data_IF_640380048009
#
_entry.id   IF_640380048009
#
_cell.length_a   1.000
_cell.length_b   1.000
_cell.length_c   1.000
_cell.angle_alpha   90.00
_cell.angle_beta   90.00
_cell.angle_gamma   90.00
#
_symmetry.space_group_name_H-M   'P 1'
#
loop_
_entity.id
_entity.type
_entity.pdbx_description
1 polymer ?
2 non-polymer ?
3 water ?
#
# COMPACT_ATOMS: atom_id res chain seq x y z
N UNK A 19 -14.01 9.74 31.00
CA UNK A 19 -12.92 8.74 30.76
C UNK A 19 -12.49 8.77 29.30
N UNK A 20 -11.19 8.87 29.05
CA UNK A 20 -10.73 9.10 27.68
C UNK A 20 -11.03 7.94 26.73
N UNK A 21 -11.04 8.19 25.43
CA UNK A 21 -10.96 7.13 24.44
C UNK A 21 -9.55 6.61 24.51
N UNK A 22 -9.35 5.40 24.01
CA UNK A 22 -8.01 4.83 23.95
C UNK A 22 -7.61 4.66 22.49
N UNK A 23 -6.41 5.13 22.16
CA UNK A 23 -5.80 4.87 20.84
C UNK A 23 -4.56 4.01 21.01
N UNK A 24 -4.63 2.78 20.48
CA UNK A 24 -3.46 1.93 20.48
C UNK A 24 -2.64 2.16 19.20
N UNK A 25 -1.34 2.31 19.36
CA UNK A 25 -0.41 2.49 18.24
C UNK A 25 0.63 1.40 18.30
N UNK A 26 0.86 0.72 17.16
CA UNK A 26 1.73 -0.46 17.08
C UNK A 26 3.07 -0.07 16.47
N UNK A 27 4.17 -0.21 17.22
CA UNK A 27 5.51 0.15 16.74
C UNK A 27 6.18 -0.84 15.78
N UNK A 28 5.57 -2.01 15.59
CA UNK A 28 6.10 -2.98 14.62
C UNK A 28 5.25 -3.09 13.36
N UNK A 29 4.22 -2.24 13.25
CA UNK A 29 3.43 -2.10 12.03
C UNK A 29 4.35 -1.70 10.90
N UNK A 30 4.30 -2.43 9.76
CA UNK A 30 5.19 -2.05 8.66
C UNK A 30 4.87 -0.70 8.07
N UNK A 31 3.63 -0.26 8.19
CA UNK A 31 3.29 1.10 7.90
C UNK A 31 2.72 1.67 9.18
N UNK A 32 3.53 2.46 9.87
CA UNK A 32 3.21 3.04 11.17
C UNK A 32 2.08 4.07 11.07
N UNK A 33 1.17 4.03 12.03
CA UNK A 33 -0.03 4.85 12.05
C UNK A 33 0.25 6.29 12.49
N UNK A 34 1.11 6.97 11.75
CA UNK A 34 1.50 8.34 12.11
C UNK A 34 0.31 9.27 12.04
N UNK A 35 -0.52 9.13 11.02
CA UNK A 35 -1.64 10.05 10.84
C UNK A 35 -2.56 10.04 12.04
N UNK A 36 -2.84 8.82 12.52
CA UNK A 36 -3.70 8.52 13.64
C UNK A 36 -3.08 9.07 14.89
N UNK A 37 -1.80 8.82 15.09
CA UNK A 37 -1.11 9.35 16.25
C UNK A 37 -1.11 10.88 16.27
N UNK A 38 -0.88 11.52 15.12
CA UNK A 38 -0.81 13.00 15.08
C UNK A 38 -2.20 13.59 15.35
N UNK A 39 -3.22 12.95 14.78
CA UNK A 39 -4.62 13.35 15.04
C UNK A 39 -4.91 13.42 16.53
N UNK A 40 -4.44 12.39 17.26
CA UNK A 40 -4.63 12.27 18.71
C UNK A 40 -3.83 13.31 19.42
N UNK A 41 -2.62 13.59 18.95
CA UNK A 41 -1.82 14.68 19.54
C UNK A 41 -2.48 16.04 19.37
N UNK A 42 -3.13 16.26 18.23
CA UNK A 42 -3.86 17.49 17.99
C UNK A 42 -5.04 17.59 18.95
N UNK A 43 -5.78 16.51 19.06
CA UNK A 43 -6.93 16.47 19.96
C UNK A 43 -6.52 16.78 21.42
N UNK A 44 -5.51 16.09 21.93
CA UNK A 44 -5.11 16.33 23.32
C UNK A 44 -4.44 17.68 23.55
N UNK A 45 -3.80 18.23 22.50
CA UNK A 45 -3.27 19.59 22.55
C UNK A 45 -4.36 20.61 22.83
N UNK A 46 -5.52 20.44 22.20
CA UNK A 46 -6.66 21.36 22.32
C UNK A 46 -7.74 20.95 23.30
N UNK A 47 -7.66 19.72 23.80
CA UNK A 47 -8.67 19.22 24.71
C UNK A 47 -8.00 18.11 25.51
N UNK A 48 -7.15 18.50 26.48
CA UNK A 48 -6.30 17.54 27.18
C UNK A 48 -7.08 16.38 27.80
N UNK A 49 -6.46 15.21 27.77
CA UNK A 49 -7.02 14.00 28.35
C UNK A 49 -8.23 13.49 27.57
N UNK A 50 -8.28 13.75 26.27
CA UNK A 50 -9.40 13.28 25.45
C UNK A 50 -9.15 11.84 24.97
N UNK A 51 -7.88 11.52 24.74
CA UNK A 51 -7.45 10.24 24.18
C UNK A 51 -6.22 9.76 24.95
N UNK A 52 -6.28 8.55 25.47
CA UNK A 52 -5.17 7.93 26.15
C UNK A 52 -4.43 7.09 25.11
N UNK A 53 -3.13 7.27 24.99
CA UNK A 53 -2.35 6.57 23.98
C UNK A 53 -1.77 5.32 24.61
N UNK A 54 -1.92 4.20 23.94
CA UNK A 54 -1.44 2.91 24.43
C UNK A 54 -0.58 2.30 23.35
N UNK A 55 0.48 1.61 23.76
CA UNK A 55 1.43 1.02 22.83
C UNK A 55 1.39 -0.49 22.79
N UNK A 56 1.55 -1.02 21.59
CA UNK A 56 1.84 -2.44 21.41
C UNK A 56 3.01 -2.49 20.45
N UNK A 57 3.67 -3.64 20.37
CA UNK A 57 4.89 -3.77 19.59
C UNK A 57 4.89 -5.18 19.07
N UNK A 58 4.06 -5.40 18.06
CA UNK A 58 3.83 -6.75 17.56
C UNK A 58 3.32 -6.62 16.16
N UNK A 59 4.06 -7.17 15.20
CA UNK A 59 3.68 -7.05 13.81
C UNK A 59 2.42 -7.84 13.46
N UNK A 60 2.02 -8.76 14.33
CA UNK A 60 0.74 -9.49 14.15
C UNK A 60 -0.40 -8.85 14.95
N UNK A 61 -0.47 -7.53 14.91
CA UNK A 61 -1.55 -6.79 15.57
C UNK A 61 -1.87 -5.63 14.65
N UNK A 62 -3.12 -5.12 14.71
CA UNK A 62 -3.49 -3.94 13.95
C UNK A 62 -2.47 -2.81 14.14
N UNK A 63 -2.33 -1.99 13.12
CA UNK A 63 -1.47 -0.82 13.19
C UNK A 63 -1.96 0.19 14.22
N UNK A 64 -3.27 0.23 14.40
CA UNK A 64 -3.90 1.20 15.29
C UNK A 64 -5.31 0.72 15.61
N UNK A 65 -5.81 1.14 16.76
CA UNK A 65 -7.13 0.75 17.18
C UNK A 65 -7.69 1.92 17.99
N UNK A 66 -8.90 2.37 17.69
CA UNK A 66 -9.56 3.39 18.50
C UNK A 66 -10.64 2.70 19.29
N UNK A 67 -10.45 2.63 20.60
CA UNK A 67 -11.30 1.85 21.49
C UNK A 67 -11.29 0.39 20.97
N UNK A 68 -12.38 -0.12 20.42
CA UNK A 68 -12.32 -1.47 19.86
C UNK A 68 -12.28 -1.48 18.33
N UNK A 69 -12.33 -0.30 17.73
CA UNK A 69 -12.43 -0.19 16.28
C UNK A 69 -11.04 -0.32 15.65
N UNK A 70 -10.88 -1.29 14.75
CA UNK A 70 -9.65 -1.47 13.96
C UNK A 70 -9.74 -1.00 12.49
N UNK A 71 -10.95 -0.72 12.01
CA UNK A 71 -11.18 -0.35 10.62
C UNK A 71 -11.43 1.16 10.54
N UNK A 72 -10.86 1.82 9.54
CA UNK A 72 -11.13 3.24 9.29
C UNK A 72 -10.82 4.05 10.55
N UNK A 73 -9.66 3.78 11.18
CA UNK A 73 -9.32 4.38 12.47
C UNK A 73 -9.16 5.92 12.40
N UNK A 74 -8.40 6.41 11.42
CA UNK A 74 -8.19 7.84 11.24
C UNK A 74 -9.54 8.55 11.22
N UNK A 75 -10.42 8.11 10.33
CA UNK A 75 -11.70 8.78 10.19
C UNK A 75 -12.57 8.69 11.44
N UNK A 76 -12.42 7.62 12.19
CA UNK A 76 -13.12 7.47 13.43
C UNK A 76 -12.61 8.50 14.46
N UNK A 77 -11.32 8.80 14.48
CA UNK A 77 -10.82 9.82 15.42
C UNK A 77 -11.42 11.18 15.07
N UNK A 78 -11.42 11.41 13.78
CA UNK A 78 -11.75 12.65 13.12
C UNK A 78 -13.24 13.00 13.31
N UNK A 79 -14.09 11.99 13.21
CA UNK A 79 -15.53 12.14 13.34
C UNK A 79 -15.98 12.17 14.80
N UNK A 80 -15.26 11.41 15.63
CA UNK A 80 -15.48 11.40 17.08
C UNK A 80 -15.13 12.75 17.66
N UNK A 81 -14.02 13.32 17.20
CA UNK A 81 -13.58 14.62 17.71
C UNK A 81 -13.85 15.72 16.70
N UNK A 82 -15.10 15.77 16.24
CA UNK A 82 -15.48 16.68 15.16
C UNK A 82 -15.35 18.15 15.55
N UNK A 83 -15.51 18.43 16.84
CA UNK A 83 -15.28 19.76 17.41
C UNK A 83 -13.89 20.29 17.15
N UNK A 84 -12.90 19.41 17.17
CA UNK A 84 -11.51 19.77 16.88
C UNK A 84 -11.23 19.82 15.37
N UNK A 85 -11.65 18.78 14.66
CA UNK A 85 -11.47 18.71 13.21
C UNK A 85 -12.67 19.36 12.54
N UNK A 86 -12.69 20.70 12.61
CA UNK A 86 -13.85 21.51 12.27
C UNK A 86 -13.64 22.41 11.06
N UNK A 87 -12.52 22.24 10.35
CA UNK A 87 -12.22 23.05 9.16
C UNK A 87 -12.03 22.20 7.91
N UNK A 88 -12.65 22.62 6.82
CA UNK A 88 -12.65 21.83 5.58
C UNK A 88 -14.03 21.29 5.24
N UNK A 89 -14.47 21.51 4.00
CA UNK A 89 -15.62 20.80 3.48
C UNK A 89 -15.26 19.33 3.58
N UNK A 90 -16.20 18.54 4.10
CA UNK A 90 -15.94 17.14 4.44
C UNK A 90 -15.70 16.28 3.20
N UNK A 91 -16.42 16.59 2.11
CA UNK A 91 -16.17 15.95 0.82
C UNK A 91 -14.70 16.21 0.39
N UNK A 92 -14.26 17.46 0.51
CA UNK A 92 -12.89 17.78 0.09
C UNK A 92 -11.87 17.17 1.07
N UNK A 93 -12.15 17.16 2.36
CA UNK A 93 -11.22 16.49 3.28
C UNK A 93 -11.11 14.99 2.96
N UNK A 94 -12.26 14.35 2.75
CA UNK A 94 -12.26 12.92 2.40
C UNK A 94 -11.42 12.58 1.18
N UNK A 95 -11.43 13.41 0.14
CA UNK A 95 -10.59 13.14 -1.05
C UNK A 95 -9.13 13.04 -0.71
N UNK A 96 -8.67 13.92 0.18
CA UNK A 96 -7.26 14.00 0.46
C UNK A 96 -6.88 12.98 1.49
N UNK A 97 -7.75 12.70 2.43
CA UNK A 97 -7.55 11.59 3.34
C UNK A 97 -7.52 10.27 2.60
N UNK A 98 -8.41 10.10 1.63
CA UNK A 98 -8.36 8.93 0.75
C UNK A 98 -7.04 8.80 0.00
N UNK A 99 -6.57 9.89 -0.59
CA UNK A 99 -5.28 9.87 -1.29
C UNK A 99 -4.15 9.42 -0.37
N UNK A 100 -4.13 9.95 0.86
CA UNK A 100 -3.08 9.61 1.80
C UNK A 100 -3.15 8.13 2.16
N UNK A 101 -4.34 7.64 2.43
CA UNK A 101 -4.49 6.30 3.01
C UNK A 101 -4.47 5.24 1.94
N UNK A 102 -4.89 5.60 0.73
CA UNK A 102 -4.95 4.65 -0.38
C UNK A 102 -3.77 4.73 -1.32
N UNK A 103 -3.13 5.89 -1.40
CA UNK A 103 -2.09 6.09 -2.40
C UNK A 103 -0.73 6.50 -1.83
N UNK A 104 -0.66 7.48 -0.92
CA UNK A 104 0.64 7.94 -0.46
C UNK A 104 1.41 6.97 0.44
N UNK A 105 0.73 5.98 1.02
CA UNK A 105 1.43 4.97 1.85
C UNK A 105 2.06 3.81 1.05
N UNK A 106 1.65 3.70 -0.22
CA UNK A 106 2.01 2.58 -1.07
C UNK A 106 3.38 2.81 -1.69
N UNK A 107 4.27 1.83 -1.50
CA UNK A 107 5.61 1.89 -2.00
C UNK A 107 5.70 1.36 -3.43
N UNK A 108 5.14 2.17 -4.34
CA UNK A 108 5.25 1.98 -5.77
C UNK A 108 5.69 3.31 -6.38
N UNK A 109 6.88 3.29 -6.95
CA UNK A 109 7.57 4.47 -7.46
C UNK A 109 6.77 5.29 -8.47
N UNK A 110 6.27 4.63 -9.52
CA UNK A 110 5.47 5.33 -10.52
C UNK A 110 4.20 5.92 -9.90
N UNK A 111 3.50 5.11 -9.11
CA UNK A 111 2.24 5.56 -8.52
C UNK A 111 2.47 6.68 -7.54
N UNK A 112 3.52 6.54 -6.73
CA UNK A 112 3.82 7.54 -5.72
C UNK A 112 4.22 8.85 -6.39
N UNK A 113 5.00 8.76 -7.45
CA UNK A 113 5.34 9.93 -8.27
C UNK A 113 4.11 10.75 -8.71
N UNK A 114 3.12 10.04 -9.24
CA UNK A 114 1.92 10.71 -9.71
C UNK A 114 1.18 11.34 -8.55
N UNK A 115 1.06 10.61 -7.46
CA UNK A 115 0.25 11.09 -6.32
C UNK A 115 0.93 12.33 -5.72
N UNK A 116 2.25 12.28 -5.63
CA UNK A 116 3.03 13.41 -5.15
C UNK A 116 2.92 14.63 -6.07
N UNK A 117 2.69 14.40 -7.36
CA UNK A 117 2.52 15.50 -8.31
C UNK A 117 1.20 16.19 -8.08
N UNK A 118 0.18 15.37 -7.83
CA UNK A 118 -1.15 15.89 -7.54
C UNK A 118 -1.13 16.80 -6.30
N UNK A 119 -0.49 16.32 -5.23
CA UNK A 119 -0.38 17.08 -3.99
C UNK A 119 0.48 18.36 -4.18
N UNK A 120 1.58 18.22 -4.92
CA UNK A 120 2.44 19.38 -5.26
C UNK A 120 1.66 20.49 -5.99
N UNK A 121 0.85 20.10 -6.97
CA UNK A 121 0.08 21.07 -7.74
C UNK A 121 -0.94 21.73 -6.84
N UNK A 122 -1.56 20.93 -5.98
CA UNK A 122 -2.51 21.42 -4.99
C UNK A 122 -1.88 22.48 -4.05
N UNK A 123 -0.61 22.29 -3.70
CA UNK A 123 0.06 23.16 -2.76
C UNK A 123 0.76 24.34 -3.45
N UNK A 124 0.55 24.50 -4.76
CA UNK A 124 1.24 25.55 -5.48
C UNK A 124 0.89 26.92 -4.92
N UNK A 125 -0.39 27.18 -4.68
CA UNK A 125 -0.79 28.52 -4.30
C UNK A 125 -1.30 28.59 -2.85
N UNK A 126 -1.02 27.54 -2.07
CA UNK A 126 -1.61 27.28 -0.76
C UNK A 126 -0.53 26.89 0.25
N UNK A 127 -0.65 27.33 1.51
CA UNK A 127 0.21 26.80 2.59
C UNK A 127 -0.20 25.38 2.99
N UNK A 128 -1.51 25.20 3.14
CA UNK A 128 -2.08 23.91 3.53
C UNK A 128 -3.00 23.42 2.43
N UNK A 129 -3.31 22.13 2.46
CA UNK A 129 -3.96 21.46 1.32
C UNK A 129 -5.28 22.09 0.92
N UNK A 130 -6.07 22.50 1.91
CA UNK A 130 -7.37 23.06 1.63
C UNK A 130 -7.38 24.58 1.70
N UNK A 131 -6.22 25.19 1.96
CA UNK A 131 -6.07 26.62 1.76
C UNK A 131 -6.58 27.49 2.88
N UNK A 132 -6.67 26.95 4.10
CA UNK A 132 -7.02 27.76 5.27
C UNK A 132 -5.80 28.35 5.97
N UNK A 133 -6.03 29.14 7.02
CA UNK A 133 -4.93 29.62 7.87
C UNK A 133 -4.42 28.49 8.73
N UNK A 134 -5.31 27.55 9.02
CA UNK A 134 -5.10 26.42 9.92
C UNK A 134 -4.91 25.19 9.05
N UNK A 135 -4.06 24.26 9.45
CA UNK A 135 -4.07 22.96 8.75
C UNK A 135 -5.35 22.21 9.11
N UNK A 136 -5.65 21.22 8.29
CA UNK A 136 -6.83 20.38 8.48
C UNK A 136 -6.44 18.92 8.54
N UNK A 137 -7.45 18.08 8.68
CA UNK A 137 -7.30 16.64 8.67
C UNK A 137 -6.68 16.17 7.39
N UNK A 138 -6.91 16.89 6.31
CA UNK A 138 -6.28 16.53 5.04
C UNK A 138 -4.74 16.52 5.19
N UNK A 139 -4.21 17.58 5.82
CA UNK A 139 -2.79 17.74 6.02
C UNK A 139 -2.27 16.64 6.94
N UNK A 140 -3.05 16.29 7.96
CA UNK A 140 -2.59 15.32 8.96
C UNK A 140 -2.45 13.95 8.32
N UNK A 141 -3.42 13.59 7.53
CA UNK A 141 -3.40 12.31 6.86
C UNK A 141 -2.28 12.23 5.84
N UNK A 142 -2.07 13.29 5.04
CA UNK A 142 -1.03 13.26 4.03
C UNK A 142 0.35 13.33 4.64
N UNK A 143 0.50 14.10 5.71
CA UNK A 143 1.80 14.19 6.35
C UNK A 143 2.19 12.86 7.00
N UNK A 144 1.27 12.28 7.75
CA UNK A 144 1.48 10.96 8.35
C UNK A 144 1.80 9.89 7.34
N UNK A 145 1.04 9.85 6.25
CA UNK A 145 1.29 8.89 5.17
C UNK A 145 2.72 9.03 4.66
N UNK A 146 3.18 10.25 4.38
CA UNK A 146 4.54 10.42 3.82
C UNK A 146 5.65 10.13 4.86
N UNK A 147 5.38 10.43 6.12
CA UNK A 147 6.29 10.09 7.21
C UNK A 147 6.48 8.58 7.25
N UNK A 148 5.41 7.84 7.00
CA UNK A 148 5.47 6.38 7.08
C UNK A 148 6.21 5.78 5.86
N UNK A 149 6.27 6.53 4.75
CA UNK A 149 6.75 6.00 3.46
C UNK A 149 8.12 6.53 3.09
N UNK A 150 9.13 5.69 3.32
CA UNK A 150 10.53 6.04 3.12
C UNK A 150 10.92 6.32 1.67
N UNK A 151 10.12 5.85 0.72
CA UNK A 151 10.36 6.06 -0.71
C UNK A 151 10.18 7.52 -1.17
N UNK A 152 9.34 8.27 -0.48
CA UNK A 152 8.92 9.56 -0.99
C UNK A 152 9.99 10.67 -0.97
N UNK A 153 10.94 10.57 -0.04
CA UNK A 153 11.91 11.63 0.16
C UNK A 153 12.61 11.98 -1.12
N UNK A 154 13.18 10.96 -1.76
CA UNK A 154 13.93 11.13 -2.99
C UNK A 154 13.06 11.54 -4.18
N UNK A 155 11.81 11.10 -4.21
CA UNK A 155 10.93 11.46 -5.31
C UNK A 155 10.63 12.95 -5.27
N UNK A 156 10.35 13.42 -4.08
CA UNK A 156 10.02 14.80 -3.83
C UNK A 156 11.17 15.68 -4.27
N UNK A 157 12.38 15.23 -4.00
CA UNK A 157 13.57 15.98 -4.40
C UNK A 157 13.81 15.93 -5.89
N UNK A 158 13.88 14.73 -6.43
CA UNK A 158 14.34 14.49 -7.81
C UNK A 158 13.32 14.91 -8.89
N UNK A 159 12.04 14.95 -8.50
CA UNK A 159 10.94 15.43 -9.37
C UNK A 159 10.48 16.82 -8.98
N UNK A 160 11.23 17.44 -8.09
CA UNK A 160 11.15 18.86 -7.77
C UNK A 160 9.75 19.23 -7.36
N UNK A 161 9.21 18.43 -6.44
CA UNK A 161 7.94 18.70 -5.77
C UNK A 161 8.20 19.60 -4.61
N UNK A 162 8.51 20.86 -4.90
CA UNK A 162 9.09 21.74 -3.92
C UNK A 162 7.99 22.27 -3.03
N UNK A 163 6.78 22.26 -3.52
CA UNK A 163 5.64 22.66 -2.70
C UNK A 163 5.39 21.62 -1.62
N UNK A 164 5.48 20.35 -1.99
CA UNK A 164 5.38 19.26 -1.01
C UNK A 164 6.52 19.37 0.00
N UNK A 165 7.72 19.58 -0.51
CA UNK A 165 8.89 19.72 0.35
C UNK A 165 8.69 20.79 1.42
N UNK A 166 8.25 21.95 0.98
CA UNK A 166 8.12 23.10 1.87
C UNK A 166 6.97 22.93 2.84
N UNK A 167 5.86 22.39 2.36
CA UNK A 167 4.73 22.03 3.23
C UNK A 167 5.11 20.97 4.28
N UNK A 168 5.87 19.96 3.89
CA UNK A 168 6.30 18.88 4.79
C UNK A 168 7.25 19.44 5.88
N UNK A 169 8.21 20.25 5.47
CA UNK A 169 9.12 20.91 6.41
C UNK A 169 8.39 21.87 7.35
N UNK A 170 7.42 22.62 6.83
CA UNK A 170 6.63 23.51 7.68
C UNK A 170 6.02 22.70 8.81
N UNK A 171 5.25 21.69 8.44
CA UNK A 171 4.58 20.84 9.42
C UNK A 171 5.56 20.09 10.33
N UNK A 172 6.69 19.65 9.80
CA UNK A 172 7.70 18.96 10.60
C UNK A 172 8.25 19.85 11.75
N UNK A 173 8.37 21.15 11.52
CA UNK A 173 8.80 22.08 12.59
C UNK A 173 7.77 22.26 13.73
N UNK A 174 6.56 21.77 13.51
CA UNK A 174 5.52 21.74 14.51
C UNK A 174 5.67 20.41 15.24
N UNK A 175 6.07 20.45 16.54
CA UNK A 175 6.32 19.25 17.34
C UNK A 175 5.20 18.21 17.32
N UNK A 176 3.97 18.70 17.25
CA UNK A 176 2.81 17.83 17.16
C UNK A 176 3.00 16.80 16.05
N UNK A 177 3.61 17.23 14.94
CA UNK A 177 3.93 16.34 13.79
C UNK A 177 5.35 15.81 13.91
N UNK A 178 6.30 16.72 13.99
CA UNK A 178 7.71 16.39 13.85
C UNK A 178 8.36 15.62 15.00
N UNK A 179 7.74 15.63 16.19
CA UNK A 179 8.24 14.81 17.32
C UNK A 179 7.40 13.54 17.54
N UNK A 180 6.43 13.25 16.67
CA UNK A 180 5.59 12.08 16.85
C UNK A 180 6.43 10.79 16.77
N UNK A 181 7.35 10.74 15.82
CA UNK A 181 8.27 9.61 15.72
C UNK A 181 9.10 9.43 17.01
N UNK A 182 9.79 10.47 17.45
CA UNK A 182 10.53 10.44 18.73
C UNK A 182 9.65 10.06 19.93
N UNK A 183 8.44 10.60 19.99
CA UNK A 183 7.49 10.20 21.02
C UNK A 183 7.23 8.70 20.97
N UNK A 184 6.98 8.20 19.79
CA UNK A 184 6.68 6.79 19.63
C UNK A 184 7.88 5.90 20.01
N UNK A 185 9.06 6.30 19.56
CA UNK A 185 10.26 5.50 19.79
C UNK A 185 10.80 5.54 21.23
N UNK A 186 10.67 6.68 21.90
CA UNK A 186 10.98 6.76 23.35
C UNK A 186 9.99 5.99 24.21
N UNK A 187 8.72 6.03 23.86
CA UNK A 187 7.69 5.29 24.57
C UNK A 187 7.86 3.79 24.41
N UNK A 188 8.30 3.38 23.23
CA UNK A 188 8.51 1.96 22.97
C UNK A 188 9.76 1.48 23.70
N UNK A 189 10.77 2.35 23.76
CA UNK A 189 11.99 2.08 24.55
C UNK A 189 11.67 1.86 26.02
N UNK A 190 10.83 2.72 26.57
CA UNK A 190 10.45 2.61 27.97
C UNK A 190 9.59 1.37 28.18
N UNK A 191 8.85 0.98 27.15
CA UNK A 191 8.03 -0.23 27.19
C UNK A 191 8.94 -1.46 27.31
N UNK A 192 9.98 -1.52 26.48
CA UNK A 192 10.97 -2.60 26.51
C UNK A 192 11.74 -2.60 27.83
N UNK A 193 12.07 -1.42 28.31
CA UNK A 193 12.81 -1.31 29.58
C UNK A 193 11.98 -1.82 30.73
N UNK A 194 10.68 -1.55 30.72
CA UNK A 194 9.76 -2.07 31.75
C UNK A 194 9.52 -3.58 31.65
N UNK A 195 9.43 -4.10 30.44
CA UNK A 195 9.34 -5.56 30.26
C UNK A 195 10.64 -6.23 30.70
N UNK A 196 11.75 -5.50 30.64
CA UNK A 196 13.06 -6.03 31.01
C UNK A 196 13.56 -5.59 32.37
N UNK A 197 12.71 -5.45 33.37
CA UNK A 197 13.22 -5.12 34.71
C UNK A 197 13.04 -6.26 35.74
N UNK A 198 14.13 -6.49 36.49
CA UNK A 198 14.38 -7.73 37.22
C UNK A 198 14.63 -7.46 38.67
N UNK B 16 -0.51 0.96 -31.84
CA UNK B 16 -0.32 0.37 -33.21
C UNK B 16 -0.28 -1.17 -33.15
N UNK B 17 0.77 -1.75 -32.55
CA UNK B 17 0.67 -3.05 -31.86
C UNK B 17 1.70 -4.16 -32.19
N UNK B 18 1.24 -5.40 -32.38
CA UNK B 18 1.94 -6.61 -31.94
C UNK B 18 3.17 -7.17 -32.72
N UNK B 19 4.28 -6.44 -32.87
CA UNK B 19 5.10 -5.94 -31.74
C UNK B 19 5.47 -7.00 -30.70
N UNK B 20 6.79 -7.33 -30.58
CA UNK B 20 7.29 -7.91 -29.33
C UNK B 20 7.54 -6.77 -28.33
N UNK B 21 6.93 -6.85 -27.16
CA UNK B 21 7.14 -5.84 -26.13
C UNK B 21 8.37 -6.17 -25.25
N UNK B 22 8.80 -5.19 -24.48
CA UNK B 22 9.83 -5.41 -23.46
C UNK B 22 9.22 -5.08 -22.12
N UNK B 23 9.31 -6.02 -21.18
CA UNK B 23 8.83 -5.75 -19.82
C UNK B 23 10.04 -5.70 -18.91
N UNK B 24 10.23 -4.56 -18.26
CA UNK B 24 11.38 -4.43 -17.38
C UNK B 24 10.87 -4.62 -15.96
N UNK B 25 11.53 -5.49 -15.20
CA UNK B 25 11.11 -5.70 -13.81
C UNK B 25 12.26 -5.27 -12.89
N UNK B 26 11.93 -4.56 -11.82
CA UNK B 26 12.90 -4.01 -10.89
C UNK B 26 12.96 -4.93 -9.69
N UNK B 27 14.05 -5.68 -9.56
CA UNK B 27 14.22 -6.59 -8.42
C UNK B 27 14.31 -5.93 -7.05
N UNK B 28 14.61 -4.64 -7.00
CA UNK B 28 14.76 -3.92 -5.73
C UNK B 28 13.58 -3.04 -5.40
N UNK B 29 12.53 -3.12 -6.20
CA UNK B 29 11.28 -2.50 -5.86
C UNK B 29 10.86 -3.04 -4.49
N UNK B 30 10.47 -2.16 -3.57
CA UNK B 30 9.95 -2.59 -2.27
C UNK B 30 8.75 -3.47 -2.36
N UNK B 31 7.88 -3.25 -3.34
CA UNK B 31 6.73 -4.12 -3.64
C UNK B 31 6.99 -4.65 -5.07
N UNK B 32 7.47 -5.89 -5.18
CA UNK B 32 7.94 -6.43 -6.49
C UNK B 32 6.75 -6.69 -7.38
N UNK B 33 6.86 -6.32 -8.67
CA UNK B 33 5.78 -6.45 -9.65
C UNK B 33 5.53 -7.90 -10.07
N UNK B 34 5.09 -8.74 -9.11
CA UNK B 34 4.92 -10.15 -9.42
C UNK B 34 3.73 -10.34 -10.35
N UNK B 35 2.67 -9.57 -10.20
CA UNK B 35 1.55 -9.81 -11.08
C UNK B 35 1.97 -9.64 -12.57
N UNK B 36 2.68 -8.54 -12.81
CA UNK B 36 3.15 -8.16 -14.14
C UNK B 36 4.08 -9.20 -14.71
N UNK B 37 5.07 -9.62 -13.92
CA UNK B 37 6.04 -10.63 -14.34
C UNK B 37 5.29 -11.94 -14.69
N UNK B 38 4.40 -12.41 -13.83
CA UNK B 38 3.65 -13.65 -14.11
C UNK B 38 2.70 -13.51 -15.33
N UNK B 39 2.02 -12.37 -15.48
CA UNK B 39 1.21 -12.09 -16.68
C UNK B 39 2.05 -12.29 -17.93
N UNK B 40 3.25 -11.70 -17.93
CA UNK B 40 4.19 -11.87 -19.06
C UNK B 40 4.63 -13.29 -19.28
N UNK B 41 4.85 -14.03 -18.20
CA UNK B 41 5.21 -15.46 -18.29
C UNK B 41 4.05 -16.24 -18.93
N UNK B 42 2.82 -15.92 -18.57
CA UNK B 42 1.67 -16.59 -19.17
C UNK B 42 1.63 -16.33 -20.68
N UNK B 43 1.75 -15.06 -21.04
CA UNK B 43 1.73 -14.66 -22.45
C UNK B 43 2.75 -15.45 -23.30
N UNK B 44 4.00 -15.45 -22.87
CA UNK B 44 5.05 -16.16 -23.55
C UNK B 44 4.85 -17.67 -23.54
N UNK B 45 4.15 -18.20 -22.55
CA UNK B 45 3.87 -19.63 -22.51
C UNK B 45 2.98 -20.05 -23.68
N UNK B 46 2.03 -19.17 -24.03
CA UNK B 46 1.01 -19.43 -25.07
C UNK B 46 1.31 -18.75 -26.39
N UNK B 47 2.33 -17.91 -26.40
CA UNK B 47 2.71 -17.14 -27.57
C UNK B 47 4.17 -16.75 -27.41
N UNK B 48 5.09 -17.72 -27.66
CA UNK B 48 6.49 -17.49 -27.33
C UNK B 48 7.07 -16.23 -28.00
N UNK B 49 7.98 -15.57 -27.30
CA UNK B 49 8.70 -14.45 -27.85
C UNK B 49 7.83 -13.23 -28.08
N UNK B 50 6.77 -13.10 -27.28
CA UNK B 50 5.89 -11.92 -27.30
C UNK B 50 6.45 -10.78 -26.47
N UNK B 51 7.00 -11.14 -25.32
CA UNK B 51 7.48 -10.18 -24.34
C UNK B 51 8.89 -10.53 -23.90
N UNK B 52 9.83 -9.64 -24.17
CA UNK B 52 11.18 -9.77 -23.65
C UNK B 52 11.18 -9.27 -22.23
N UNK B 53 11.56 -10.13 -21.29
CA UNK B 53 11.58 -9.76 -19.88
C UNK B 53 13.03 -9.36 -19.48
N UNK B 54 13.19 -8.17 -18.94
CA UNK B 54 14.51 -7.66 -18.57
C UNK B 54 14.46 -7.21 -17.12
N UNK B 55 15.61 -7.25 -16.47
CA UNK B 55 15.72 -6.93 -15.06
C UNK B 55 16.50 -5.66 -14.83
N UNK B 56 15.99 -4.82 -13.96
CA UNK B 56 16.79 -3.76 -13.35
C UNK B 56 16.87 -3.99 -11.85
N UNK B 57 17.82 -3.32 -11.21
CA UNK B 57 18.03 -3.49 -9.78
C UNK B 57 18.29 -2.14 -9.13
N UNK B 58 17.26 -1.32 -9.07
CA UNK B 58 17.39 0.06 -8.61
C UNK B 58 16.16 0.56 -7.91
N UNK B 59 16.23 0.69 -6.57
CA UNK B 59 15.03 0.98 -5.77
C UNK B 59 14.38 2.32 -6.12
N UNK B 60 15.18 3.21 -6.74
CA UNK B 60 14.70 4.50 -7.24
C UNK B 60 14.37 4.42 -8.74
N UNK B 61 13.56 3.44 -9.12
CA UNK B 61 13.16 3.24 -10.53
C UNK B 61 11.82 2.51 -10.48
N UNK B 62 11.00 2.60 -11.55
CA UNK B 62 9.69 1.95 -11.58
C UNK B 62 9.76 0.44 -11.25
N UNK B 63 8.73 -0.08 -10.60
CA UNK B 63 8.69 -1.50 -10.27
C UNK B 63 8.54 -2.31 -11.56
N UNK B 64 7.81 -1.74 -12.54
CA UNK B 64 7.62 -2.43 -13.83
C UNK B 64 7.45 -1.38 -14.91
N UNK B 65 7.85 -1.72 -16.13
CA UNK B 65 7.78 -0.79 -17.26
C UNK B 65 7.51 -1.66 -18.47
N UNK B 66 6.39 -1.48 -19.15
CA UNK B 66 6.14 -2.18 -20.44
C UNK B 66 6.39 -1.22 -21.59
N UNK B 67 7.39 -1.52 -22.42
CA UNK B 67 7.87 -0.58 -23.43
C UNK B 67 8.10 0.80 -22.81
N UNK B 68 7.41 1.87 -23.23
CA UNK B 68 7.58 3.18 -22.54
C UNK B 68 6.57 3.45 -21.40
N UNK B 69 5.69 2.51 -21.13
CA UNK B 69 4.60 2.68 -20.17
C UNK B 69 5.01 2.34 -18.72
N UNK B 70 4.86 3.28 -17.79
CA UNK B 70 5.12 3.03 -16.35
C UNK B 70 3.85 3.04 -15.53
N UNK B 71 2.74 3.38 -16.17
CA UNK B 71 1.43 3.49 -15.51
C UNK B 71 0.56 2.38 -16.03
N UNK B 72 -0.14 1.76 -15.09
CA UNK B 72 -1.11 0.70 -15.32
C UNK B 72 -0.54 -0.44 -16.11
N UNK B 73 0.62 -0.89 -15.69
CA UNK B 73 1.39 -1.84 -16.49
C UNK B 73 0.65 -3.18 -16.61
N UNK B 74 0.05 -3.63 -15.51
CA UNK B 74 -0.65 -4.93 -15.50
C UNK B 74 -1.81 -4.89 -16.47
N UNK B 75 -2.67 -3.88 -16.37
CA UNK B 75 -3.79 -3.77 -17.29
C UNK B 75 -3.40 -3.61 -18.75
N UNK B 76 -2.22 -3.04 -19.01
CA UNK B 76 -1.78 -2.82 -20.39
C UNK B 76 -1.30 -4.13 -20.96
N UNK B 77 -0.66 -4.95 -20.13
CA UNK B 77 -0.35 -6.30 -20.52
C UNK B 77 -1.59 -7.11 -20.87
N UNK B 78 -2.60 -7.11 -19.99
CA UNK B 78 -3.77 -7.96 -20.19
C UNK B 78 -4.63 -7.42 -21.33
N UNK B 79 -4.59 -6.10 -21.53
CA UNK B 79 -5.27 -5.47 -22.65
C UNK B 79 -4.59 -5.73 -23.96
N UNK B 80 -3.27 -5.61 -23.98
CA UNK B 80 -2.55 -5.81 -25.23
C UNK B 80 -2.73 -7.29 -25.69
N UNK B 81 -2.56 -8.21 -24.75
CA UNK B 81 -2.66 -9.62 -25.03
C UNK B 81 -4.04 -10.19 -24.63
N UNK B 82 -5.08 -9.50 -25.09
CA UNK B 82 -6.47 -9.84 -24.82
C UNK B 82 -6.83 -11.24 -25.34
N UNK B 83 -6.24 -11.66 -26.45
CA UNK B 83 -6.50 -13.01 -27.01
C UNK B 83 -6.07 -14.14 -26.05
N UNK B 84 -5.05 -13.85 -25.26
CA UNK B 84 -4.62 -14.71 -24.17
C UNK B 84 -5.48 -14.50 -22.92
N UNK B 85 -5.65 -13.26 -22.50
CA UNK B 85 -6.50 -12.95 -21.36
C UNK B 85 -7.96 -12.78 -21.76
N UNK B 86 -8.62 -13.91 -22.04
CA UNK B 86 -9.93 -13.91 -22.75
C UNK B 86 -11.22 -14.27 -21.95
N UNK B 87 -11.19 -14.10 -20.63
CA UNK B 87 -12.41 -13.99 -19.84
C UNK B 87 -12.29 -14.92 -18.65
N UNK B 88 -12.79 -14.48 -17.49
CA UNK B 88 -14.21 -14.30 -17.27
C UNK B 88 -14.73 -12.93 -17.63
N UNK B 89 -15.96 -12.64 -17.22
CA UNK B 89 -16.49 -11.30 -17.32
C UNK B 89 -15.38 -10.27 -17.08
N UNK B 90 -15.17 -9.40 -18.04
CA UNK B 90 -14.18 -8.32 -17.90
C UNK B 90 -14.42 -7.40 -16.71
N UNK B 91 -15.66 -7.06 -16.44
CA UNK B 91 -15.98 -6.18 -15.29
C UNK B 91 -15.67 -6.86 -13.95
N UNK B 92 -15.90 -8.16 -13.86
CA UNK B 92 -15.56 -8.90 -12.66
C UNK B 92 -14.07 -9.14 -12.58
N UNK B 93 -13.44 -9.45 -13.71
CA UNK B 93 -12.00 -9.49 -13.70
C UNK B 93 -11.48 -8.20 -13.08
N UNK B 94 -11.91 -7.06 -13.60
CA UNK B 94 -11.43 -5.76 -13.13
C UNK B 94 -11.66 -5.55 -11.64
N UNK B 95 -12.79 -6.00 -11.12
CA UNK B 95 -13.05 -5.84 -9.68
C UNK B 95 -11.94 -6.48 -8.82
N UNK B 96 -11.48 -7.67 -9.22
CA UNK B 96 -10.47 -8.44 -8.47
C UNK B 96 -9.04 -7.99 -8.73
N UNK B 97 -8.76 -7.57 -9.96
CA UNK B 97 -7.55 -6.84 -10.22
C UNK B 97 -7.47 -5.58 -9.38
N UNK B 98 -8.56 -4.83 -9.23
CA UNK B 98 -8.49 -3.62 -8.40
C UNK B 98 -8.27 -3.94 -6.93
N UNK B 99 -8.85 -5.02 -6.46
CA UNK B 99 -8.63 -5.46 -5.09
C UNK B 99 -7.15 -5.76 -4.91
N UNK B 100 -6.62 -6.49 -5.87
CA UNK B 100 -5.24 -6.93 -5.76
C UNK B 100 -4.31 -5.73 -5.70
N UNK B 101 -4.53 -4.78 -6.59
CA UNK B 101 -3.59 -3.69 -6.82
C UNK B 101 -3.67 -2.60 -5.82
N UNK B 102 -4.88 -2.37 -5.31
CA UNK B 102 -5.15 -1.25 -4.42
C UNK B 102 -5.24 -1.67 -2.96
N UNK B 103 -5.45 -2.95 -2.68
CA UNK B 103 -5.67 -3.42 -1.32
C UNK B 103 -4.80 -4.57 -0.85
N UNK B 104 -4.55 -5.55 -1.69
CA UNK B 104 -3.83 -6.72 -1.20
C UNK B 104 -2.33 -6.44 -1.07
N UNK B 105 -1.85 -5.36 -1.67
CA UNK B 105 -0.42 -5.00 -1.58
C UNK B 105 -0.14 -4.13 -0.35
N UNK B 106 -1.19 -3.64 0.29
CA UNK B 106 -1.05 -2.74 1.47
C UNK B 106 -0.73 -3.52 2.73
N UNK B 107 0.36 -3.13 3.39
CA UNK B 107 0.84 -3.83 4.56
C UNK B 107 0.22 -3.19 5.78
N UNK B 108 -1.08 -3.44 5.95
CA UNK B 108 -1.84 -2.99 7.09
C UNK B 108 -2.64 -4.21 7.60
N UNK B 109 -2.41 -4.58 8.85
CA UNK B 109 -2.84 -5.89 9.34
C UNK B 109 -4.35 -6.06 9.26
N UNK B 110 -5.07 -5.05 9.72
CA UNK B 110 -6.52 -5.08 9.74
C UNK B 110 -7.06 -5.00 8.33
N UNK B 111 -6.45 -4.20 7.46
CA UNK B 111 -6.97 -4.04 6.11
C UNK B 111 -6.78 -5.33 5.30
N UNK B 112 -5.58 -5.86 5.38
CA UNK B 112 -5.25 -7.09 4.71
C UNK B 112 -6.09 -8.26 5.24
N UNK B 113 -6.37 -8.30 6.54
CA UNK B 113 -7.28 -9.28 7.11
C UNK B 113 -8.68 -9.20 6.46
N UNK B 114 -9.20 -7.99 6.28
CA UNK B 114 -10.52 -7.80 5.69
C UNK B 114 -10.51 -8.28 4.24
N UNK B 115 -9.46 -7.92 3.53
CA UNK B 115 -9.36 -8.21 2.11
C UNK B 115 -9.21 -9.71 1.87
N UNK B 116 -8.52 -10.37 2.78
CA UNK B 116 -8.31 -11.82 2.68
C UNK B 116 -9.57 -12.59 3.04
N UNK B 117 -10.37 -12.03 3.93
CA UNK B 117 -11.68 -12.59 4.18
C UNK B 117 -12.58 -12.56 2.93
N UNK B 118 -12.56 -11.44 2.24
CA UNK B 118 -13.35 -11.26 1.01
C UNK B 118 -12.94 -12.30 -0.03
N UNK B 119 -11.63 -12.47 -0.19
CA UNK B 119 -11.11 -13.47 -1.09
C UNK B 119 -11.50 -14.87 -0.64
N UNK B 120 -11.27 -15.18 0.63
CA UNK B 120 -11.57 -16.53 1.18
C UNK B 120 -13.04 -16.94 0.96
N UNK B 121 -13.94 -15.98 1.15
CA UNK B 121 -15.35 -16.22 0.88
C UNK B 121 -15.60 -16.45 -0.60
N UNK B 122 -14.93 -15.68 -1.47
CA UNK B 122 -15.12 -15.79 -2.92
C UNK B 122 -14.71 -17.17 -3.37
N UNK B 123 -13.64 -17.68 -2.76
CA UNK B 123 -13.06 -18.98 -3.13
C UNK B 123 -13.76 -20.18 -2.49
N UNK B 124 -14.84 -19.96 -1.75
CA UNK B 124 -15.59 -21.07 -1.19
C UNK B 124 -16.18 -21.86 -2.35
N UNK B 125 -15.88 -23.16 -2.39
CA UNK B 125 -16.40 -24.08 -3.42
C UNK B 125 -15.96 -23.77 -4.87
N UNK B 126 -14.86 -23.03 -5.01
CA UNK B 126 -14.31 -22.60 -6.30
C UNK B 126 -12.85 -22.87 -6.32
N UNK B 127 -12.34 -23.31 -7.47
CA UNK B 127 -10.92 -23.48 -7.63
C UNK B 127 -10.27 -22.13 -7.85
N UNK B 128 -10.86 -21.33 -8.75
CA UNK B 128 -10.33 -20.03 -9.13
C UNK B 128 -11.36 -18.95 -8.84
N UNK B 129 -10.87 -17.72 -8.74
CA UNK B 129 -11.68 -16.60 -8.22
C UNK B 129 -13.02 -16.49 -8.92
N UNK B 130 -13.01 -16.49 -10.25
CA UNK B 130 -14.25 -16.37 -11.04
C UNK B 130 -14.92 -17.70 -11.39
N UNK B 131 -14.43 -18.79 -10.81
CA UNK B 131 -15.12 -20.07 -10.86
C UNK B 131 -14.98 -20.87 -12.14
N UNK B 132 -14.07 -20.48 -13.02
CA UNK B 132 -13.90 -21.17 -14.30
C UNK B 132 -13.03 -22.40 -14.22
N UNK B 133 -12.86 -23.05 -15.37
CA UNK B 133 -12.02 -24.23 -15.50
C UNK B 133 -10.53 -23.85 -15.45
N UNK B 134 -10.21 -22.63 -15.84
CA UNK B 134 -8.83 -22.17 -15.81
C UNK B 134 -8.80 -20.84 -15.09
N UNK B 135 -7.61 -20.46 -14.63
CA UNK B 135 -7.44 -19.21 -13.90
C UNK B 135 -7.61 -18.02 -14.85
N UNK B 136 -7.90 -16.85 -14.28
CA UNK B 136 -8.03 -15.63 -15.06
C UNK B 136 -7.08 -14.56 -14.52
N UNK B 137 -7.05 -13.40 -15.16
CA UNK B 137 -6.16 -12.34 -14.74
C UNK B 137 -6.42 -11.93 -13.29
N UNK B 138 -7.67 -12.10 -12.83
CA UNK B 138 -8.02 -11.90 -11.43
C UNK B 138 -7.15 -12.74 -10.49
N UNK B 139 -6.95 -14.02 -10.84
CA UNK B 139 -6.08 -14.90 -10.04
C UNK B 139 -4.63 -14.44 -10.11
N UNK B 140 -4.20 -14.06 -11.30
CA UNK B 140 -2.81 -13.61 -11.49
C UNK B 140 -2.50 -12.37 -10.62
N UNK B 141 -3.36 -11.36 -10.67
CA UNK B 141 -3.19 -10.13 -9.91
C UNK B 141 -3.18 -10.38 -8.40
N UNK B 142 -4.08 -11.24 -7.94
CA UNK B 142 -4.22 -11.45 -6.50
C UNK B 142 -3.06 -12.28 -5.97
N UNK B 143 -2.66 -13.32 -6.70
CA UNK B 143 -1.53 -14.14 -6.32
C UNK B 143 -0.26 -13.33 -6.26
N UNK B 144 -0.01 -12.52 -7.30
CA UNK B 144 1.15 -11.65 -7.35
C UNK B 144 1.16 -10.71 -6.18
N UNK B 145 0.01 -10.15 -5.81
CA UNK B 145 0.00 -9.20 -4.70
C UNK B 145 0.33 -9.87 -3.38
N UNK B 146 -0.21 -11.07 -3.20
CA UNK B 146 0.04 -11.88 -2.02
C UNK B 146 1.52 -12.26 -1.89
N UNK B 147 2.10 -12.75 -2.98
CA UNK B 147 3.53 -13.04 -3.02
C UNK B 147 4.41 -11.85 -2.60
N UNK B 148 3.99 -10.63 -2.95
CA UNK B 148 4.73 -9.42 -2.57
C UNK B 148 4.51 -8.99 -1.15
N UNK B 149 3.47 -9.51 -0.51
CA UNK B 149 3.08 -9.01 0.79
C UNK B 149 3.37 -10.04 1.89
N UNK B 150 4.46 -9.82 2.61
CA UNK B 150 4.93 -10.76 3.64
C UNK B 150 4.03 -10.97 4.83
N UNK B 151 3.10 -10.03 5.08
CA UNK B 151 2.16 -10.20 6.18
C UNK B 151 1.18 -11.33 5.95
N UNK B 152 0.94 -11.73 4.70
CA UNK B 152 -0.26 -12.51 4.42
C UNK B 152 -0.21 -13.96 4.96
N UNK B 153 0.96 -14.59 4.96
CA UNK B 153 1.04 -15.98 5.42
C UNK B 153 0.56 -16.15 6.85
N UNK B 154 0.97 -15.24 7.73
CA UNK B 154 0.56 -15.30 9.12
C UNK B 154 -0.94 -15.01 9.31
N UNK B 155 -1.46 -14.07 8.53
CA UNK B 155 -2.90 -13.75 8.60
C UNK B 155 -3.80 -14.93 8.15
N UNK B 156 -3.44 -15.53 7.03
CA UNK B 156 -4.15 -16.69 6.49
C UNK B 156 -4.23 -17.80 7.55
N UNK B 157 -3.09 -18.10 8.18
CA UNK B 157 -3.09 -19.06 9.30
C UNK B 157 -4.00 -18.66 10.46
N UNK B 158 -3.72 -17.50 11.03
CA UNK B 158 -4.42 -17.05 12.22
C UNK B 158 -5.90 -16.73 12.01
N UNK B 159 -6.28 -16.28 10.83
CA UNK B 159 -7.70 -16.13 10.47
C UNK B 159 -8.33 -17.38 9.84
N UNK B 160 -7.54 -18.44 9.63
CA UNK B 160 -8.01 -19.72 9.07
C UNK B 160 -8.68 -19.54 7.71
N UNK B 161 -8.00 -18.82 6.83
CA UNK B 161 -8.43 -18.63 5.46
C UNK B 161 -8.00 -19.82 4.63
N UNK B 162 -8.67 -20.95 4.84
CA UNK B 162 -8.22 -22.19 4.22
C UNK B 162 -8.44 -22.17 2.70
N UNK B 163 -9.48 -21.49 2.24
CA UNK B 163 -9.70 -21.36 0.80
C UNK B 163 -8.58 -20.59 0.10
N UNK B 164 -8.12 -19.51 0.73
CA UNK B 164 -6.98 -18.75 0.17
C UNK B 164 -5.72 -19.63 0.14
N UNK B 165 -5.47 -20.38 1.21
CA UNK B 165 -4.23 -21.18 1.30
C UNK B 165 -4.19 -22.23 0.20
N UNK B 166 -5.33 -22.86 -0.03
CA UNK B 166 -5.37 -23.92 -1.03
C UNK B 166 -5.25 -23.35 -2.45
N UNK B 167 -5.96 -22.25 -2.72
CA UNK B 167 -5.87 -21.58 -4.01
C UNK B 167 -4.48 -21.07 -4.22
N UNK B 168 -3.91 -20.44 -3.19
CA UNK B 168 -2.55 -19.89 -3.32
C UNK B 168 -1.57 -21.03 -3.58
N UNK B 169 -1.71 -22.13 -2.85
CA UNK B 169 -0.82 -23.27 -2.96
C UNK B 169 -0.93 -23.93 -4.34
N UNK B 170 -2.16 -24.04 -4.84
CA UNK B 170 -2.44 -24.62 -6.16
C UNK B 170 -1.63 -23.90 -7.23
N UNK B 171 -1.76 -22.58 -7.23
CA UNK B 171 -1.02 -21.75 -8.18
C UNK B 171 0.51 -21.74 -7.94
N UNK B 172 0.92 -21.76 -6.69
CA UNK B 172 2.35 -21.79 -6.34
C UNK B 172 3.08 -23.00 -6.98
N UNK B 173 2.39 -24.11 -7.21
CA UNK B 173 3.02 -25.31 -7.73
C UNK B 173 3.03 -25.34 -9.26
N UNK B 174 2.41 -24.33 -9.86
CA UNK B 174 2.50 -24.06 -11.28
C UNK B 174 3.75 -23.18 -11.47
N UNK B 175 4.78 -23.70 -12.15
CA UNK B 175 6.05 -22.98 -12.29
C UNK B 175 5.93 -21.56 -12.82
N UNK B 176 4.93 -21.31 -13.66
CA UNK B 176 4.63 -19.96 -14.16
C UNK B 176 4.49 -18.96 -13.04
N UNK B 177 3.88 -19.38 -11.92
CA UNK B 177 3.69 -18.53 -10.71
C UNK B 177 4.88 -18.75 -9.75
N UNK B 178 5.09 -20.02 -9.37
CA UNK B 178 5.99 -20.38 -8.31
C UNK B 178 7.49 -20.32 -8.55
N UNK B 179 7.91 -20.20 -9.82
CA UNK B 179 9.30 -19.98 -10.15
C UNK B 179 9.55 -18.57 -10.65
N UNK B 180 8.58 -17.67 -10.53
CA UNK B 180 8.79 -16.28 -10.93
C UNK B 180 9.89 -15.64 -10.06
N UNK B 181 9.83 -15.87 -8.73
CA UNK B 181 10.83 -15.29 -7.84
C UNK B 181 12.24 -15.77 -8.18
N UNK B 182 12.36 -17.09 -8.37
CA UNK B 182 13.62 -17.69 -8.80
C UNK B 182 14.09 -17.14 -10.12
N UNK B 183 13.17 -16.77 -11.00
CA UNK B 183 13.58 -16.12 -12.24
C UNK B 183 14.30 -14.78 -11.91
N UNK B 184 13.66 -13.98 -11.07
CA UNK B 184 14.22 -12.69 -10.67
C UNK B 184 15.60 -12.83 -10.04
N UNK B 185 15.72 -13.70 -9.04
CA UNK B 185 16.99 -13.84 -8.29
C UNK B 185 18.12 -14.29 -9.18
N UNK B 186 17.81 -15.27 -10.03
CA UNK B 186 18.78 -15.85 -10.96
C UNK B 186 19.13 -14.83 -12.05
N UNK B 187 18.15 -14.02 -12.44
CA UNK B 187 18.40 -12.97 -13.43
C UNK B 187 19.19 -11.83 -12.81
N UNK B 188 19.00 -11.57 -11.52
CA UNK B 188 19.71 -10.47 -10.83
C UNK B 188 21.19 -10.77 -10.63
N UNK B 189 21.54 -12.04 -10.45
CA UNK B 189 22.94 -12.46 -10.42
C UNK B 189 23.64 -12.21 -11.75
N UNK B 190 22.89 -12.33 -12.84
CA UNK B 190 23.46 -12.20 -14.18
C UNK B 190 23.65 -10.74 -14.55
N UNK B 191 22.89 -9.87 -13.90
CA UNK B 191 23.05 -8.44 -14.07
C UNK B 191 24.40 -8.00 -13.50
N UNK B 192 24.83 -8.67 -12.43
CA UNK B 192 26.11 -8.41 -11.78
C UNK B 192 27.23 -9.23 -12.45
N UNK B 193 27.38 -9.06 -13.76
CA UNK B 193 28.41 -9.76 -14.51
C UNK B 193 28.59 -9.14 -15.90
X LIG C 1 -4.04 -4.26 19.32
X LIG D 1 8.34 7.32 -12.91
X LIG E 1 -9.15 27.71 8.55
X LIG F 1 -10.82 19.07 9.57
X LIG G 1 6.71 14.85 -12.28
X LIG H 1 12.38 2.47 -0.59
X LIG I 1 14.13 9.15 -6.91
X LIG J 1 4.23 -11.36 10.04
X LIG K 1 -14.08 -1.90 13.40
X LIG L 1 -0.83 13.24 23.38
X LIG M 1 0.28 3.01 -11.85
X LIG N 1 -7.74 7.97 -3.84
X LIG O 1 -3.10 14.99 27.44
X LIG P 1 12.60 11.87 12.97
X LIG Q 1 -2.61 30.22 1.67
X LIG R 1 3.76 -0.92 -11.56
X LIG S 1 12.44 5.97 10.70
X LIG T 1 -12.50 23.22 1.73
X LIG U 1 9.36 3.95 16.12
X LIG V 1 4.90 27.57 3.47
X LIG W 1 13.07 1.18 -15.55
X LIG X 1 -10.64 -21.99 14.38
X LIG Y 1 -8.62 -12.86 -18.16
X LIG Z 1 -7.91 -7.27 12.93
X LIG AA 1 -12.76 -20.70 -18.20
X LIG BA 1 -1.67 1.69 6.01
X LIG CA 1 2.41 -1.92 -5.78
X LIG DA 1 9.76 -17.07 -24.93
X LIG EA 1 -8.81 -0.14 7.55
X LIG FA 1 5.24 -24.12 -17.44
X LIG GA 1 -8.78 -9.72 -18.67
X LIG HA 1 8.28 -8.03 -2.62
X LIG IA 1 6.54 -22.48 -19.18
X LIG JA 1 8.68 -15.89 -20.23
X LIG KA 1 11.30 -12.92 -0.74
X LIG LA 1 -10.75 -2.05 -4.64
X LIG MA 1 14.57 -19.70 -13.42
X LIG NA 1 5.07 -27.66 4.48
X LIG OA 1 20.30 -1.40 -12.99
X LIG PA 1 10.08 -19.04 -3.72
X LIG QA 1 -2.85 -12.03 -27.89
X LIG RA 1 -0.65 -28.28 -4.65
X LIG SA 1 -7.61 -27.12 -5.52
X LIG TA 1 6.79 -6.99 4.34
#
# INVERSE_FOLDING_TARGET
>A
GHMTKLFSKVKESIEGIKMPSTLTINGKAPIVAYAELIAARIVNALAPNSIAIKLVDDKKAPAAKLDDATEDVFNKITSKFAAIFDNGDKEQVAKWVNLAQKELVIKNFAKLSQSLETLDSQLNLRTFILGGLKYSAADVACWGALRSNGMCGSIIKNKVDVNVSRWYTLLEMDPIFGEAHDFLSKSLLELKKSANVGKKKETHKANFE
>B
GHMTKLFSKVKESIEGIKMPSTLTINGKAPIVAYAELIAARIVNALAPNSIAIKLVDDKKAPAAKLDDATEDVFNKITSKFAAIFDNGDKEQVAKWVNLAQKELVIKNFAKLSQSLETLDSQLNLRTFILGGLKYSAADVACWGALRSNGMCGSIIKNKVDVNVSRWYTLLEMDPIFGEAHDFLSKSLLELKKSANVGKKKETHKANFE
>C hetero
1 IOD I
>D hetero
1 IOD I
>E hetero
1 IOD I
>F hetero
1 IOD I
>G hetero
1 IOD I
>H hetero
1 IOD I
>I hetero
1 IOD I
>J hetero
1 IOD I
>K hetero
1 IOD I
>L hetero
1 IOD I
>M hetero
1 IOD I
>N hetero
1 IOD I
>O hetero
1 IOD I
>P hetero
1 IOD I
>Q hetero
1 IOD I
>R hetero
1 IOD I
>S hetero
1 IOD I
>T hetero
1 IOD I
>U hetero
1 IOD I
>V hetero
1 IOD I
>W hetero
1 IOD I
>X hetero
1 IOD I
>Y hetero
1 IOD I
>Z hetero
1 IOD I
>AA hetero
1 IOD I
>BA hetero
1 IOD I
>CA hetero
1 IOD I
>DA hetero
1 IOD I
>EA hetero
1 IOD I
>FA hetero
1 IOD I
>GA hetero
1 IOD I
>HA hetero
1 IOD I
>IA hetero
1 IOD I
>JA hetero
1 IOD I
>KA hetero
1 IOD I
>LA hetero
1 IOD I
>MA hetero
1 IOD I
>NA hetero
1 IOD I
>OA hetero
1 IOD I
>PA hetero
1 IOD I
>QA hetero
1 IOD I
>RA hetero
1 IOD I
>SA hetero
1 IOD I
>TA hetero
1 IOD I
#
